data_IF_069868057390
#
_entry.id   IF_069868057390
#
_cell.length_a   1.000
_cell.length_b   1.000
_cell.length_c   1.000
_cell.angle_alpha   90.00
_cell.angle_beta   90.00
_cell.angle_gamma   90.00
#
_symmetry.space_group_name_H-M   'P 1'
#
loop_
_entity.id
_entity.type
_entity.pdbx_description
1 polymer ?
#
# COMPACT_ATOMS: atom_id res chain seq x y z
N UNK A 1 0.07 -3.28 20.04
CA UNK A 1 -0.09 -3.56 18.60
C UNK A 1 0.61 -5.33 18.98
N UNK A 2 -0.16 -6.30 18.22
CA UNK A 2 0.81 -7.63 17.86
C UNK A 2 1.90 -7.17 16.83
N UNK A 3 2.54 -8.01 17.09
CA UNK A 3 4.09 -7.73 16.13
C UNK A 3 3.82 -8.21 14.75
N UNK A 4 3.14 -8.93 14.67
CA UNK A 4 2.91 -9.71 13.15
C UNK A 4 1.79 -8.17 12.49
N UNK A 5 1.08 -7.34 13.26
CA UNK A 5 0.64 -6.12 12.84
C UNK A 5 1.17 -5.24 12.41
N UNK A 6 2.29 -4.95 13.39
CA UNK A 6 2.92 -3.68 13.73
C UNK A 6 4.02 -3.94 12.07
N UNK A 7 4.29 -4.75 11.78
CA UNK A 7 5.36 -5.14 10.63
C UNK A 7 4.00 -5.03 9.43
N UNK A 8 3.06 -5.43 9.13
CA UNK A 8 2.17 -5.58 8.09
C UNK A 8 1.82 -3.81 7.71
N UNK A 9 1.88 -3.02 9.06
CA UNK A 9 1.32 -1.67 8.98
C UNK A 9 2.68 -0.51 8.29
N UNK A 10 3.38 -1.07 8.68
CA UNK A 10 5.20 -0.58 8.76
C UNK A 10 5.58 -0.80 6.90
N UNK A 11 5.21 -2.05 6.57
CA UNK A 11 5.18 -2.58 5.24
C UNK A 11 4.62 -1.88 4.36
N UNK A 12 3.03 -1.51 4.70
CA UNK A 12 2.12 -0.95 4.00
C UNK A 12 2.52 0.96 3.91
N UNK A 13 3.20 1.23 5.25
CA UNK A 13 3.37 2.66 4.80
C UNK A 13 4.54 2.95 4.49
N UNK A 14 5.43 2.21 4.20
CA UNK A 14 6.74 2.31 3.00
C UNK A 14 6.64 2.06 1.77
N UNK A 15 5.47 2.07 1.01
CA UNK A 15 5.33 1.80 -0.43
C UNK A 15 4.15 3.29 -0.08
N UNK A 16 3.70 3.56 0.87
CA UNK A 16 2.69 5.19 0.67
C UNK A 16 3.36 6.25 0.17
N UNK A 17 3.04 6.59 -0.80
CA UNK A 17 3.53 7.84 -1.93
C UNK A 17 2.29 8.49 -2.78
N UNK A 18 1.71 9.26 -2.28
CA UNK A 18 0.52 10.05 -2.84
C UNK A 18 1.27 10.94 -3.83
N UNK A 19 0.72 10.91 -5.41
CA UNK A 19 1.27 11.60 -6.22
C UNK A 19 0.49 11.54 -7.86
N UNK A 20 0.62 12.31 -8.10
CA UNK A 20 -0.56 12.54 -9.61
C UNK A 20 0.41 11.61 -10.83
N UNK A 21 0.10 11.29 -11.37
CA UNK A 21 0.83 10.53 -12.48
C UNK A 21 0.46 10.88 -13.82
N UNK A 22 -0.49 11.95 -13.74
CA UNK A 22 -1.17 12.51 -15.06
C UNK A 22 -2.17 12.91 -14.57
N UNK A 23 -2.45 14.22 -15.42
CA UNK A 23 -4.25 15.04 -15.21
C UNK A 23 -5.37 14.20 -14.77
N UNK A 24 -5.04 13.09 -15.08
CA UNK A 24 -6.38 11.80 -15.40
C UNK A 24 -6.05 10.95 -13.96
N UNK A 25 -4.95 10.59 -13.68
CA UNK A 25 -4.36 9.62 -12.99
C UNK A 25 -3.99 10.13 -11.21
N UNK A 26 -4.18 9.87 -10.26
CA UNK A 26 -3.48 9.36 -8.61
C UNK A 26 -3.41 8.23 -8.29
N UNK A 27 -2.38 7.95 -8.19
CA UNK A 27 -1.83 6.65 -7.10
C UNK A 27 -1.51 6.97 -5.58
N UNK A 28 -1.49 6.29 -4.96
CA UNK A 28 -0.26 5.95 -3.76
C UNK A 28 -1.25 6.81 -2.03
N UNK A 29 -2.28 7.50 -2.62
CA UNK A 29 -3.34 8.09 -1.39
C UNK A 29 -3.48 6.85 -0.34
N UNK A 30 -3.69 5.64 -0.89
CA UNK A 30 -3.95 4.17 0.00
C UNK A 30 -2.66 3.50 -0.18
N UNK A 31 -2.08 2.76 0.91
CA UNK A 31 -1.29 1.30 0.93
C UNK A 31 -1.71 0.18 1.42
N UNK A 32 -1.17 -0.84 1.26
CA UNK A 32 -1.73 -2.01 1.77
C UNK A 32 -0.52 -3.08 2.00
N UNK A 33 -0.73 -4.12 2.59
CA UNK A 33 0.28 -5.45 2.84
C UNK A 33 -0.56 -6.19 3.43
N UNK A 34 0.01 -7.29 2.82
CA UNK A 34 -0.79 -9.00 2.91
C UNK A 34 0.48 -9.80 3.57
N UNK A 35 -0.20 -10.32 4.26
CA UNK A 35 1.12 -11.55 5.12
C UNK A 35 0.30 -12.83 4.69
N UNK A 36 0.90 -13.73 3.79
CA UNK A 36 0.52 -14.93 3.42
C UNK A 36 0.95 -16.05 4.52
N UNK A 37 0.06 -17.66 4.63
CA UNK A 37 0.37 -18.19 5.49
C UNK A 37 2.23 -18.46 5.62
N UNK A 38 2.53 -18.55 4.61
CA UNK A 38 4.56 -18.86 4.25
C UNK A 38 5.10 -17.70 4.89
N UNK A 39 4.61 -16.95 5.28
CA UNK A 39 5.40 -15.64 5.39
C UNK A 39 5.92 -14.79 4.95
N UNK A 40 5.10 -14.98 3.65
CA UNK A 40 5.52 -13.51 2.33
C UNK A 40 4.32 -12.54 2.53
N UNK A 41 5.35 -11.33 2.63
CA UNK A 41 4.42 -10.25 2.32
C UNK A 41 4.36 -9.47 1.06
N UNK A 42 3.24 -8.94 0.43
CA UNK A 42 2.96 -8.53 -0.59
C UNK A 42 2.33 -7.01 -0.62
N UNK A 43 2.85 -6.47 -0.87
CA UNK A 43 2.72 -4.63 -1.33
C UNK A 43 1.82 -3.84 -2.61
N UNK A 44 1.15 -3.43 -2.37
CA UNK A 44 0.21 -2.47 -2.84
C UNK A 44 -0.04 -1.31 -2.79
N UNK A 45 -0.48 -0.30 -3.87
CA UNK A 45 -1.02 1.09 -3.45
C UNK A 45 -2.00 1.07 -4.61
N UNK A 46 -2.98 2.00 -4.11
CA UNK A 46 -4.36 2.18 -4.78
C UNK A 46 -3.94 3.02 -6.46
N UNK A 47 -4.81 3.23 -7.60
CA UNK A 47 -5.25 3.59 -8.73
C UNK A 47 -6.49 4.35 -8.77
N UNK A 48 -6.01 5.56 -8.57
CA UNK A 48 -7.51 6.49 -8.49
C UNK A 48 -7.57 6.76 -9.95
N UNK A 49 -8.52 7.15 -10.80
CA UNK A 49 -8.77 7.36 -12.28
C UNK A 49 -9.97 8.13 -12.58
N UNK A 50 -10.13 9.13 -13.02
CA UNK A 50 -10.86 10.04 -13.61
C UNK A 50 -11.92 9.07 -14.63
N UNK A 51 -12.85 8.89 -14.87
CA UNK A 51 -13.66 8.05 -15.64
C UNK A 51 -14.31 9.21 -16.60
#
# INVERSE_FOLDING_TARGET
MDREWQRLYEEAMSVLNPHEVSNKMWVGSVASAVLTKKGNIYKGICIDTDG
#
